data_IF_746504039063
#
_entry.id   IF_746504039063
#
_cell.length_a   1.000
_cell.length_b   1.000
_cell.length_c   1.000
_cell.angle_alpha   90.00
_cell.angle_beta   90.00
_cell.angle_gamma   90.00
#
_symmetry.space_group_name_H-M   'P 1'
#
loop_
_entity.id
_entity.type
_entity.pdbx_description
1 polymer ?
#
# COMPACT_ATOMS: atom_id res chain seq x y z
N UNK A 1 5.74 -10.51 -46.12
CA UNK A 1 4.03 -10.67 -46.38
C UNK A 1 3.64 -11.77 -46.03
N UNK A 2 3.02 -11.35 -44.67
CA UNK A 2 1.70 -12.41 -43.98
C UNK A 2 0.80 -11.47 -43.06
N UNK A 3 -0.64 -12.00 -43.60
CA UNK A 3 -1.67 -10.81 -42.96
C UNK A 3 -2.10 -10.36 -41.89
N UNK A 4 -2.41 -9.34 -41.74
CA UNK A 4 -3.24 -8.99 -40.16
C UNK A 4 -4.61 -10.02 -40.52
N UNK A 5 -4.71 -10.35 -39.23
CA UNK A 5 -6.02 -11.56 -38.91
C UNK A 5 -6.93 -10.21 -38.07
N UNK A 6 -8.02 -10.34 -38.34
CA UNK A 6 -9.07 -9.29 -37.52
C UNK A 6 -9.16 -10.10 -36.46
N UNK A 7 -9.50 -9.67 -35.38
CA UNK A 7 -10.42 -9.89 -34.22
C UNK A 7 -12.08 -9.64 -34.42
N UNK A 8 -12.94 -10.25 -34.76
CA UNK A 8 -14.03 -10.47 -34.73
C UNK A 8 -14.93 -10.89 -33.77
N UNK A 9 -15.42 -9.41 -33.16
CA UNK A 9 -16.46 -9.23 -31.80
C UNK A 9 -17.37 -9.61 -32.13
N UNK A 10 -18.59 -10.32 -31.87
CA UNK A 10 -19.48 -10.72 -31.81
C UNK A 10 -20.83 -10.17 -30.55
N UNK A 11 -20.91 -9.15 -30.21
CA UNK A 11 -22.04 -8.63 -28.99
C UNK A 11 -23.41 -9.11 -29.22
N UNK A 12 -23.88 -9.84 -28.45
CA UNK A 12 -25.18 -10.53 -28.59
C UNK A 12 -25.51 -9.33 -27.01
N UNK A 13 -26.78 -8.28 -27.23
CA UNK A 13 -27.10 -7.42 -26.22
C UNK A 13 -28.08 -8.62 -25.69
N UNK A 14 -27.89 -9.23 -25.21
CA UNK A 14 -29.17 -9.38 -23.84
C UNK A 14 -29.06 -10.05 -22.59
N UNK A 15 -27.76 -10.65 -22.79
CA UNK A 15 -27.41 -11.64 -21.75
C UNK A 15 -25.49 -11.50 -22.06
N UNK A 16 -24.49 -10.47 -21.20
CA UNK A 16 -23.13 -10.54 -21.64
C UNK A 16 -22.76 -11.25 -21.20
N UNK A 17 -22.10 -12.39 -22.27
CA UNK A 17 -20.89 -13.36 -21.77
C UNK A 17 -19.98 -13.20 -22.81
N UNK A 18 -18.60 -13.02 -21.80
CA UNK A 18 -17.66 -12.73 -22.90
C UNK A 18 -16.69 -14.09 -22.66
N UNK A 19 -16.84 -14.71 -23.87
CA UNK A 19 -15.76 -15.95 -23.75
C UNK A 19 -14.18 -15.77 -24.69
N UNK A 20 -13.33 -15.26 -23.99
CA UNK A 20 -11.84 -15.62 -24.37
C UNK A 20 -11.24 -16.49 -24.17
N UNK A 21 -10.90 -16.74 -25.49
CA UNK A 21 -10.18 -18.51 -25.83
C UNK A 21 -8.72 -17.41 -26.52
N UNK A 22 -7.43 -18.04 -26.07
CA UNK A 22 -6.09 -18.13 -26.60
C UNK A 22 -5.86 -19.34 -27.48
N UNK A 23 -5.77 -19.50 -28.89
CA UNK A 23 -5.64 -20.40 -29.54
C UNK A 23 -3.71 -20.57 -29.63
N UNK A 24 -2.91 -20.62 -29.33
CA UNK A 24 -2.39 -21.78 -29.45
C UNK A 24 -1.46 -21.94 -30.36
N UNK A 25 -0.18 -22.30 -29.86
CA UNK A 25 1.02 -23.06 -30.55
C UNK A 25 2.17 -23.27 -29.98
N UNK A 26 2.12 -24.44 -29.02
CA UNK A 26 2.89 -25.25 -29.13
C UNK A 26 2.31 -27.01 -28.11
N UNK A 27 2.63 -27.91 -28.86
CA UNK A 27 2.45 -29.39 -28.17
C UNK A 27 3.46 -30.15 -27.37
N UNK A 28 2.91 -30.19 -25.81
CA UNK A 28 2.67 -31.77 -25.48
C UNK A 28 2.61 -31.92 -23.67
N UNK A 29 1.61 -32.40 -23.32
CA UNK A 29 1.68 -32.66 -21.91
C UNK A 29 1.33 -31.98 -20.90
N UNK A 30 -0.44 -32.22 -20.81
CA UNK A 30 -1.69 -32.25 -19.59
C UNK A 30 -1.65 -30.73 -18.66
N UNK A 31 -3.13 -30.54 -19.35
CA UNK A 31 -3.40 -29.38 -18.03
C UNK A 31 -3.56 -28.16 -18.08
N UNK A 32 -4.50 -27.32 -19.24
CA UNK A 32 -4.35 -26.03 -19.31
C UNK A 32 -5.15 -25.62 -17.81
N UNK A 33 -4.86 -25.05 -17.06
CA UNK A 33 -5.10 -23.59 -15.97
C UNK A 33 -6.15 -22.73 -16.94
N UNK A 34 -7.19 -23.12 -17.23
CA UNK A 34 -8.48 -22.31 -17.80
C UNK A 34 -9.10 -21.32 -16.67
N UNK A 35 -8.65 -20.01 -16.74
CA UNK A 35 -8.86 -19.14 -15.88
C UNK A 35 -10.40 -18.65 -16.21
N UNK A 36 -11.64 -19.40 -15.79
CA UNK A 36 -12.69 -18.67 -16.07
C UNK A 36 -12.54 -17.29 -15.13
N UNK A 37 -12.74 -16.61 -15.36
CA UNK A 37 -13.01 -15.29 -15.28
C UNK A 37 -14.33 -15.09 -15.59
N UNK A 38 -15.58 -15.13 -14.67
CA UNK A 38 -16.72 -14.23 -14.91
C UNK A 38 -16.81 -12.79 -14.77
N UNK A 39 -16.89 -12.06 -15.10
CA UNK A 39 -17.19 -10.73 -14.85
C UNK A 39 -18.81 -9.93 -14.58
N UNK A 40 -19.10 -10.25 -13.56
CA UNK A 40 -20.77 -9.84 -13.11
C UNK A 40 -20.50 -8.04 -13.15
N UNK A 41 -21.60 -7.62 -14.12
CA UNK A 41 -21.49 -6.02 -14.07
C UNK A 41 -22.25 -5.74 -12.54
N UNK A 42 -21.69 -4.89 -11.95
CA UNK A 42 -22.76 -4.04 -10.53
C UNK A 42 -23.64 -3.23 -11.44
N UNK A 43 -24.84 -3.42 -11.33
CA UNK A 43 -25.74 -2.34 -11.53
C UNK A 43 -26.01 -0.92 -10.44
N UNK A 44 -25.59 -0.15 -10.77
CA UNK A 44 -25.63 0.97 -9.98
C UNK A 44 -26.99 1.45 -9.70
N UNK A 45 -27.90 0.54 -9.55
CA UNK A 45 -29.45 1.01 -9.21
C UNK A 45 -29.72 0.53 -7.74
N UNK A 46 -29.11 -0.01 -7.09
CA UNK A 46 -29.53 -0.63 -5.68
C UNK A 46 -29.09 0.78 -4.62
N UNK A 47 -29.88 1.49 -4.52
CA UNK A 47 -30.02 1.98 -3.25
C UNK A 47 -28.92 2.58 -2.53
N UNK A 48 -28.01 3.48 -3.07
CA UNK A 48 -27.07 4.30 -1.87
C UNK A 48 -28.36 5.04 -1.12
N UNK A 49 -27.95 5.17 0.34
CA UNK A 49 -28.28 6.32 1.13
C UNK A 49 -28.28 7.79 0.51
N UNK A 50 -29.23 8.56 0.27
CA UNK A 50 -29.11 10.04 -0.12
C UNK A 50 -28.33 10.85 0.71
N UNK A 51 -28.11 10.25 1.96
CA UNK A 51 -27.68 11.23 3.44
C UNK A 51 -25.88 10.48 3.81
N UNK A 52 -25.51 10.00 2.61
CA UNK A 52 -23.65 9.86 3.15
C UNK A 52 -23.01 10.87 2.14
N UNK A 53 -23.13 12.14 2.55
CA UNK A 53 -22.44 12.89 1.49
C UNK A 53 -20.51 13.51 2.13
N UNK A 54 -20.06 12.29 1.52
CA UNK A 54 -18.29 11.90 1.46
C UNK A 54 -17.97 13.02 -0.05
N UNK A 55 -18.94 12.96 -1.06
CA UNK A 55 -18.11 13.75 -2.48
C UNK A 55 -17.61 14.86 -1.47
N UNK A 56 -16.28 15.48 -2.26
CA UNK A 56 -15.63 16.65 -2.04
C UNK A 56 -14.72 16.49 -0.60
N UNK A 57 -15.01 15.39 0.34
CA UNK A 57 -14.56 14.99 1.81
C UNK A 57 -13.51 13.96 1.34
N UNK A 58 -12.71 13.99 2.56
CA UNK A 58 -11.80 12.95 3.10
C UNK A 58 -12.50 11.90 4.31
N UNK A 59 -12.71 10.57 4.20
CA UNK A 59 -12.95 10.09 5.42
C UNK A 59 -12.06 9.94 6.09
N UNK A 60 -12.20 9.69 7.48
CA UNK A 60 -10.93 9.74 8.58
C UNK A 60 -11.66 8.97 9.23
N UNK A 61 -11.05 8.25 10.68
CA UNK A 61 -11.42 7.55 11.50
C UNK A 61 -12.37 8.38 12.46
N UNK A 62 -12.53 9.77 12.72
CA UNK A 62 -13.01 10.62 13.06
C UNK A 62 -14.18 11.16 12.40
N UNK A 63 -14.36 10.52 11.58
CA UNK A 63 -15.28 11.42 10.03
C UNK A 63 -14.72 12.29 9.07
N UNK A 64 -15.91 12.68 8.31
CA UNK A 64 -15.78 13.19 7.04
C UNK A 64 -14.80 14.69 7.47
N UNK A 65 -13.85 15.25 6.66
CA UNK A 65 -12.79 16.12 7.05
C UNK A 65 -13.04 16.65 5.77
N UNK A 66 -12.66 18.26 5.80
CA UNK A 66 -12.55 18.93 4.71
C UNK A 66 -10.98 18.91 3.82
N UNK A 67 -10.72 18.58 2.90
CA UNK A 67 -9.46 17.94 1.93
C UNK A 67 -8.12 19.17 2.42
N UNK A 68 -8.31 19.86 2.79
CA UNK A 68 -7.44 21.50 3.06
C UNK A 68 -7.00 21.04 4.37
N UNK A 69 -7.60 20.62 5.60
CA UNK A 69 -7.20 20.42 6.54
C UNK A 69 -6.49 18.90 6.78
N UNK A 70 -5.73 18.61 5.49
CA UNK A 70 -5.10 17.47 6.04
C UNK A 70 -3.76 17.15 6.14
N UNK A 71 -3.45 18.38 6.25
CA UNK A 71 -1.88 19.47 5.79
C UNK A 71 -0.92 18.00 5.19
N UNK A 72 0.11 18.11 5.69
CA UNK A 72 1.28 16.93 5.11
C UNK A 72 0.81 15.45 5.82
N UNK A 73 1.28 14.75 4.62
CA UNK A 73 0.25 13.37 4.54
C UNK A 73 1.04 11.68 4.19
N UNK A 74 1.35 11.14 5.35
CA UNK A 74 1.78 9.96 4.62
C UNK A 74 1.09 8.66 3.98
N UNK A 75 1.26 8.44 2.50
CA UNK A 75 0.47 7.63 2.40
C UNK A 75 0.03 6.40 2.61
N UNK A 76 1.18 5.64 3.26
CA UNK A 76 0.99 4.24 3.55
C UNK A 76 1.96 4.15 5.24
N UNK A 77 1.21 3.65 5.91
CA UNK A 77 1.83 2.94 7.31
C UNK A 77 1.33 2.18 7.88
N UNK A 78 1.48 1.86 8.60
CA UNK A 78 0.85 0.93 9.86
C UNK A 78 0.87 1.36 10.92
N UNK A 79 -0.09 1.14 11.60
CA UNK A 79 -0.17 2.01 13.48
C UNK A 79 -0.16 0.97 14.25
N UNK A 80 -0.84 0.08 14.07
CA UNK A 80 -1.37 -1.52 14.96
C UNK A 80 -1.97 -2.23 13.61
N UNK A 81 -0.73 -3.67 13.71
CA UNK A 81 -0.88 -4.84 13.15
C UNK A 81 0.20 -5.63 13.74
N UNK A 82 -0.03 -6.76 13.39
CA UNK A 82 0.78 -8.26 13.33
C UNK A 82 1.19 -8.71 11.83
N UNK A 83 2.69 -8.80 11.79
CA UNK A 83 3.05 -8.95 10.36
C UNK A 83 3.56 -10.82 10.36
N UNK A 84 3.26 -11.08 11.69
CA UNK A 84 3.48 -13.10 11.92
C UNK A 84 3.61 -13.37 10.75
N UNK A 85 2.58 -13.50 9.54
CA UNK A 85 2.87 -13.81 8.55
C UNK A 85 3.54 -14.02 7.95
N UNK A 86 4.87 -12.98 7.95
CA UNK A 86 6.02 -13.08 7.15
C UNK A 86 6.85 -13.12 8.37
N UNK A 87 6.73 -14.42 8.93
CA UNK A 87 8.11 -14.50 9.77
C UNK A 87 8.85 -15.27 9.17
N UNK A 88 10.13 -15.31 9.14
CA UNK A 88 11.36 -15.90 8.78
C UNK A 88 12.23 -16.89 9.51
N UNK A 89 12.12 -17.60 10.06
CA UNK A 89 13.42 -18.33 10.74
C UNK A 89 14.70 -18.11 10.26
N UNK A 90 15.54 -17.32 11.15
CA UNK A 90 17.28 -17.01 10.80
C UNK A 90 17.85 -18.33 10.36
N UNK A 91 18.66 -18.11 9.55
CA UNK A 91 19.66 -19.24 9.20
C UNK A 91 20.36 -20.07 9.90
N UNK A 92 20.52 -21.97 9.82
CA UNK A 92 20.91 -22.63 10.61
C UNK A 92 22.31 -21.85 10.88
N UNK A 93 22.63 -21.56 12.36
CA UNK A 93 23.75 -21.26 12.97
C UNK A 93 24.06 -19.97 13.24
N UNK A 94 23.29 -19.01 12.53
CA UNK A 94 23.23 -17.62 12.92
C UNK A 94 22.98 -17.43 14.15
N UNK A 95 23.10 -16.33 14.67
CA UNK A 95 23.02 -15.23 15.68
C UNK A 95 21.27 -15.51 16.56
N UNK A 96 21.62 -16.02 18.16
CA UNK A 96 20.05 -16.17 18.46
C UNK A 96 19.15 -15.08 18.28
N UNK A 97 17.95 -15.13 18.26
CA UNK A 97 17.11 -14.34 18.02
C UNK A 97 17.07 -13.62 19.08
N UNK A 98 17.10 -12.01 19.56
CA UNK A 98 17.09 -11.38 20.12
C UNK A 98 15.56 -11.33 21.14
N UNK A 99 15.71 -11.89 22.05
CA UNK A 99 14.53 -11.96 23.13
C UNK A 99 13.87 -10.46 24.18
N UNK A 100 13.18 -10.42 24.53
CA UNK A 100 13.00 -9.17 25.12
C UNK A 100 13.64 -8.75 26.09
N UNK A 101 13.70 -7.58 26.60
CA UNK A 101 13.93 -6.14 25.93
C UNK A 101 14.65 -6.20 24.33
N UNK A 102 14.89 -5.62 23.79
CA UNK A 102 15.19 -4.94 22.64
C UNK A 102 16.38 -4.09 23.21
N UNK A 103 17.58 -4.13 23.06
CA UNK A 103 18.87 -4.02 23.74
C UNK A 103 19.78 -2.91 22.35
N UNK A 104 20.77 -2.09 22.62
CA UNK A 104 21.25 -1.75 21.71
C UNK A 104 22.53 -2.75 20.91
N UNK A 105 22.71 -3.31 21.33
CA UNK A 105 23.48 -4.62 20.98
C UNK A 105 22.60 -5.23 19.99
N UNK A 106 21.22 -5.35 19.78
CA UNK A 106 20.47 -5.96 18.92
C UNK A 106 20.26 -5.27 17.99
N UNK A 107 20.69 -4.05 17.85
CA UNK A 107 19.75 -3.16 16.39
C UNK A 107 20.19 -3.30 15.37
N UNK A 108 21.40 -4.04 15.21
CA UNK A 108 22.44 -4.03 13.91
C UNK A 108 21.34 -5.46 13.41
N UNK A 109 21.40 -6.11 13.80
CA UNK A 109 21.11 -7.42 13.60
C UNK A 109 19.32 -7.54 13.70
N UNK A 110 19.05 -6.72 14.21
CA UNK A 110 17.05 -6.30 13.67
C UNK A 110 17.33 -5.25 12.57
N UNK A 111 18.05 -4.54 12.04
CA UNK A 111 17.75 -4.02 10.60
C UNK A 111 18.09 -4.88 9.54
N UNK A 112 18.81 -6.03 9.88
CA UNK A 112 19.24 -6.74 8.83
C UNK A 112 18.23 -8.36 8.65
N UNK A 113 17.61 -8.21 9.50
CA UNK A 113 16.71 -9.84 9.61
C UNK A 113 15.07 -9.49 10.64
N UNK A 114 14.72 -8.04 10.17
CA UNK A 114 13.53 -7.69 10.79
C UNK A 114 12.71 -8.84 10.97
N UNK A 115 12.21 -9.49 10.14
CA UNK A 115 11.05 -10.71 9.89
C UNK A 115 11.30 -12.28 10.56
N UNK A 116 12.87 -12.22 11.17
CA UNK A 116 13.50 -13.06 11.95
C UNK A 116 13.36 -12.77 13.31
N UNK A 117 12.58 -12.12 13.73
CA UNK A 117 12.30 -11.90 15.35
C UNK A 117 10.57 -11.25 15.40
N UNK A 118 10.35 -12.60 15.77
CA UNK A 118 8.81 -12.68 16.25
C UNK A 118 8.36 -11.45 16.56
N UNK A 119 8.88 -10.83 18.19
CA UNK A 119 8.48 -9.74 18.47
C UNK A 119 8.48 -8.84 18.40
N UNK A 120 9.49 -8.33 16.70
CA UNK A 120 9.80 -7.28 16.19
C UNK A 120 8.31 -7.15 15.28
N UNK A 121 8.03 -7.72 14.69
CA UNK A 121 6.39 -8.37 13.76
C UNK A 121 5.25 -7.93 14.37
N UNK A 122 5.10 -7.78 15.92
CA UNK A 122 3.85 -7.10 17.08
C UNK A 122 4.12 -5.90 17.21
N UNK A 123 3.40 -5.44 16.56
CA UNK A 123 3.36 -3.85 16.24
C UNK A 123 2.15 -3.32 17.30
N UNK A 124 1.44 -3.99 17.06
CA UNK A 124 -0.16 -3.87 18.04
C UNK A 124 0.69 -3.91 19.62
N UNK A 125 1.34 -4.35 20.00
CA UNK A 125 1.82 -4.26 21.44
C UNK A 125 2.38 -3.11 21.88
N UNK A 126 3.02 -1.85 20.73
CA UNK A 126 3.34 -1.03 20.71
C UNK A 126 2.68 0.38 20.74
N UNK A 127 1.16 0.32 21.07
CA UNK A 127 0.20 1.47 20.91
C UNK A 127 0.84 2.64 21.32
N UNK A 128 1.61 2.50 22.56
CA UNK A 128 1.72 3.85 23.34
C UNK A 128 3.37 4.49 22.64
N UNK A 129 4.02 3.42 22.05
CA UNK A 129 5.66 4.07 21.42
C UNK A 129 4.74 4.59 20.30
N UNK A 130 4.13 3.71 19.18
CA UNK A 130 3.11 4.81 18.01
C UNK A 130 2.83 6.04 18.75
N UNK A 131 1.55 6.08 19.81
CA UNK A 131 1.07 7.52 20.19
C UNK A 131 2.20 9.02 20.35
N UNK A 132 3.13 8.48 20.80
CA UNK A 132 4.59 9.00 21.22
C UNK A 132 5.16 9.34 19.57
N UNK A 133 5.46 9.06 19.19
CA UNK A 133 6.07 9.10 17.55
C UNK A 133 4.98 9.93 16.86
N UNK A 134 3.30 9.71 16.78
CA UNK A 134 2.71 10.39 16.31
C UNK A 134 2.73 11.57 16.91
N UNK A 135 2.75 11.95 18.00
CA UNK A 135 2.71 13.34 18.67
C UNK A 135 4.30 14.45 18.67
N UNK A 136 5.13 13.45 17.68
CA UNK A 136 6.74 13.97 17.46
C UNK A 136 6.55 14.00 16.13
N UNK A 137 5.27 13.21 15.05
CA UNK A 137 4.71 14.47 14.01
C UNK A 137 4.27 15.33 13.82
N UNK A 138 3.00 15.05 14.43
CA UNK A 138 2.34 16.08 14.51
C UNK A 138 3.59 17.24 15.12
N UNK A 139 4.18 17.83 15.83
CA UNK A 139 5.16 18.66 16.15
C UNK A 139 6.10 19.11 15.21
N UNK A 140 6.19 17.87 13.78
CA UNK A 140 7.26 18.18 13.27
C UNK A 140 6.46 18.79 11.41
N UNK A 141 5.28 19.00 11.82
CA UNK A 141 4.38 19.45 10.81
C UNK A 141 3.58 18.28 10.15
N UNK A 142 3.63 17.43 10.69
CA UNK A 142 2.65 16.00 10.36
C UNK A 142 1.02 16.37 10.83
N UNK A 143 0.17 15.90 9.25
CA UNK A 143 -1.19 16.72 9.50
C UNK A 143 -1.87 15.12 9.39
N UNK A 144 -1.73 14.33 8.42
CA UNK A 144 -2.47 12.75 8.03
C UNK A 144 -1.81 11.72 8.23
N UNK A 145 -2.21 10.75 8.09
CA UNK A 145 -1.53 9.26 8.07
C UNK A 145 -2.88 8.45 7.17
N UNK A 146 -2.05 7.74 6.31
CA UNK A 146 -3.18 7.04 5.51
C UNK A 146 -2.55 5.11 5.91
N UNK A 147 -3.53 4.28 7.03
CA UNK A 147 -3.35 3.20 7.88
C UNK A 147 -3.83 2.08 6.94
N UNK A 148 -2.41 1.37 6.30
CA UNK A 148 -2.72 0.56 5.43
C UNK A 148 -3.53 -1.26 6.09
N UNK A 149 -3.45 -0.74 7.19
CA UNK A 149 -3.47 -2.53 7.50
C UNK A 149 -4.70 -2.74 7.60
N UNK A 150 -5.58 -4.19 7.08
CA UNK A 150 -6.34 -4.31 6.62
C UNK A 150 -7.05 -6.18 7.31
N UNK A 151 -8.21 -6.52 6.18
CA UNK A 151 -8.48 -7.42 7.05
C UNK A 151 -7.45 -8.73 6.51
N UNK A 152 -6.34 -9.65 7.55
CA UNK A 152 -5.35 -10.43 7.47
C UNK A 152 -4.52 -9.98 8.26
N UNK A 153 -4.19 -8.97 8.70
CA UNK A 153 -3.12 -8.07 9.43
C UNK A 153 -3.51 -7.28 10.91
N UNK A 154 -4.36 -7.95 11.72
CA UNK A 154 -4.79 -7.64 12.23
C UNK A 154 -4.78 -5.65 12.64
N UNK A 155 -6.23 -5.32 11.96
CA UNK A 155 -6.76 -4.55 12.14
C UNK A 155 -7.33 -3.59 13.21
N UNK A 156 -7.24 -2.92 13.61
CA UNK A 156 -7.73 -2.23 15.51
C UNK A 156 -8.49 -0.78 14.85
N UNK A 157 -9.18 -0.40 14.73
CA UNK A 157 -10.16 0.70 14.22
C UNK A 157 -10.44 1.27 15.55
N UNK A 158 -10.72 0.55 16.68
CA UNK A 158 -11.30 1.32 17.90
C UNK A 158 -9.53 1.96 18.62
N UNK A 159 -8.59 1.33 18.18
CA UNK A 159 -7.19 2.02 18.55
C UNK A 159 -6.82 2.99 17.63
N UNK A 160 -6.88 3.03 16.35
CA UNK A 160 -7.26 4.01 15.48
C UNK A 160 -7.38 5.44 15.42
N UNK A 161 -8.62 5.28 16.00
CA UNK A 161 -9.42 6.47 16.57
C UNK A 161 -9.22 6.79 17.87
N UNK A 162 -8.32 6.20 18.54
CA UNK A 162 -7.80 6.64 19.98
C UNK A 162 -6.71 7.62 19.78
N UNK A 163 -6.02 6.84 19.07
CA UNK A 163 -4.60 7.65 18.13
C UNK A 163 -4.74 8.79 17.71
N UNK A 164 -6.23 8.71 16.73
CA UNK A 164 -5.93 10.24 15.94
C UNK A 164 -6.78 11.31 17.20
N UNK A 165 -7.27 10.74 18.09
CA UNK A 165 -7.82 11.43 18.89
C UNK A 165 -6.86 12.43 20.10
N UNK A 166 -5.78 11.21 20.75
CA UNK A 166 -4.76 11.66 21.60
C UNK A 166 -3.59 12.45 20.73
N UNK A 167 -3.39 12.59 19.45
CA UNK A 167 -2.45 12.87 19.02
C UNK A 167 -2.77 14.44 18.05
N UNK A 168 -4.05 14.28 17.60
CA UNK A 168 -4.35 15.58 16.50
C UNK A 168 -3.83 15.13 15.28
N UNK A 169 -3.33 14.04 15.16
CA UNK A 169 -3.16 13.71 13.52
C UNK A 169 -4.00 12.61 13.09
N UNK A 170 -4.33 13.07 12.13
CA UNK A 170 -5.39 12.67 11.25
C UNK A 170 -5.18 11.28 10.50
N UNK A 171 -6.10 10.51 10.70
CA UNK A 171 -5.76 9.02 10.39
C UNK A 171 -6.90 8.64 9.24
N UNK A 172 -6.82 8.17 8.30
CA UNK A 172 -7.27 7.66 7.46
C UNK A 172 -7.31 6.40 6.87
N UNK A 173 -8.14 5.61 7.58
CA UNK A 173 -8.21 3.65 7.89
C UNK A 173 -8.05 2.96 6.15
N UNK A 174 -7.79 2.32 5.77
CA UNK A 174 -7.78 1.07 4.74
C UNK A 174 -9.08 0.18 4.81
N UNK A 175 -9.44 -0.29 3.71
CA UNK A 175 -10.43 -0.78 3.66
C UNK A 175 -9.99 -2.42 2.93
N UNK A 176 -10.72 -3.70 3.10
CA UNK A 176 -10.28 -4.60 2.20
C UNK A 176 -9.51 -5.84 2.79
N UNK A 177 -8.74 -6.32 2.12
CA UNK A 177 -8.34 -7.70 2.37
C UNK A 177 -6.42 -7.49 1.93
N UNK A 178 -5.60 -8.35 2.69
CA UNK A 178 -4.02 -8.31 2.43
C UNK A 178 -4.06 -9.54 1.54
N UNK A 179 -2.74 -10.31 2.10
CA UNK A 179 -2.41 -11.05 0.59
C UNK A 179 -3.22 -12.62 1.06
N UNK A 180 -3.37 -13.15 0.03
CA UNK A 180 -4.20 -14.41 0.02
C UNK A 180 -3.50 -15.34 0.95
N UNK A 181 -2.24 -15.41 1.46
CA UNK A 181 -1.40 -15.87 2.75
C UNK A 181 -2.40 -15.97 4.02
N UNK A 182 -2.61 -14.81 4.19
CA UNK A 182 -3.32 -13.93 5.63
C UNK A 182 -4.97 -14.67 5.69
N UNK A 183 -5.71 -15.04 4.52
CA UNK A 183 -6.94 -15.12 4.24
C UNK A 183 -7.53 -16.39 5.45
N UNK A 184 -8.39 -16.09 6.15
CA UNK A 184 -9.39 -16.90 6.70
C UNK A 184 -9.64 -18.12 5.95
N UNK A 185 -9.90 -19.37 6.47
CA UNK A 185 -10.99 -20.45 6.02
C UNK A 185 -12.31 -19.67 5.42
N UNK A 186 -12.56 -18.82 6.33
CA UNK A 186 -14.05 -17.95 5.99
C UNK A 186 -14.25 -16.84 4.52
N UNK A 187 -13.12 -16.21 4.59
CA UNK A 187 -12.48 -15.19 3.79
C UNK A 187 -12.20 -16.13 2.51
N UNK A 188 -11.14 -17.15 2.49
CA UNK A 188 -11.30 -17.95 0.76
C UNK A 188 -12.54 -18.44 0.55
N UNK A 189 -13.11 -18.78 1.05
CA UNK A 189 -15.23 -19.36 0.95
C UNK A 189 -15.92 -18.03 0.51
N UNK A 190 -15.36 -16.49 0.44
CA UNK A 190 -16.15 -15.48 -0.06
C UNK A 190 -16.17 -15.60 -1.78
N UNK A 191 -17.63 -15.73 -1.66
CA UNK A 191 -17.30 -15.16 -3.13
C UNK A 191 -16.99 -13.51 -3.73
N UNK A 192 -16.61 -13.49 -4.84
CA UNK A 192 -16.33 -12.13 -5.36
C UNK A 192 -17.41 -10.84 -4.89
N UNK A 193 -18.74 -11.48 -4.98
CA UNK A 193 -19.57 -10.31 -5.04
C UNK A 193 -19.56 -10.17 -2.96
N UNK A 194 -19.36 -11.44 -2.54
CA UNK A 194 -19.59 -11.03 -0.94
C UNK A 194 -18.08 -10.56 -0.31
N UNK A 195 -16.69 -10.95 -0.92
CA UNK A 195 -15.87 -9.76 -1.05
C UNK A 195 -15.82 -8.13 -1.41
N UNK A 196 -16.96 -7.90 -2.11
CA UNK A 196 -17.05 -6.88 -2.83
C UNK A 196 -17.88 -5.89 -1.69
N UNK A 197 -19.00 -6.92 -1.30
CA UNK A 197 -19.97 -6.54 -0.21
C UNK A 197 -19.16 -5.79 0.84
N UNK A 198 -18.20 -6.88 1.44
CA UNK A 198 -17.56 -6.11 2.67
C UNK A 198 -16.84 -5.08 2.59
N UNK A 199 -16.23 -4.79 1.51
CA UNK A 199 -15.33 -3.41 1.11
C UNK A 199 -16.31 -2.55 1.07
N UNK A 200 -17.40 -2.80 -0.08
CA UNK A 200 -18.29 -1.53 0.11
C UNK A 200 -18.94 -0.63 1.57
N UNK A 201 -19.27 -1.93 2.27
CA UNK A 201 -19.81 -1.68 3.81
C UNK A 201 -18.64 -0.94 4.82
N UNK A 202 -17.20 -1.35 4.41
CA UNK A 202 -16.16 -1.02 5.18
C UNK A 202 -16.22 1.01 5.10
N UNK A 203 -15.96 1.11 3.62
CA UNK A 203 -16.27 2.73 3.11
C UNK A 203 -17.70 3.17 3.49
N UNK A 204 -19.26 2.55 3.22
CA UNK A 204 -19.89 3.39 3.70
C UNK A 204 -20.61 3.60 4.95
N UNK A 205 -20.63 2.13 5.74
CA UNK A 205 -21.00 2.35 6.98
C UNK A 205 -20.72 2.10 7.67
N UNK A 206 -19.01 1.24 7.94
CA UNK A 206 -18.37 0.88 9.10
C UNK A 206 -17.90 -0.38 8.78
N UNK A 207 -16.57 -0.54 9.41
CA UNK A 207 -15.90 -1.38 9.58
C UNK A 207 -15.39 -2.37 10.89
N UNK A 208 -15.56 -3.72 10.47
CA UNK A 208 -14.89 -4.35 12.32
C UNK A 208 -16.34 -4.04 13.15
N UNK A 209 -17.00 -4.26 12.91
CA UNK A 209 -18.49 -4.08 13.73
C UNK A 209 -18.52 -2.24 14.82
N UNK A 210 -17.89 -2.24 14.26
CA UNK A 210 -17.71 -0.32 14.25
C UNK A 210 -18.51 0.53 13.38
N UNK A 211 -18.71 1.65 13.85
CA UNK A 211 -19.25 3.01 13.15
C UNK A 211 -17.74 3.80 12.18
N UNK A 212 -16.92 2.76 12.16
CA UNK A 212 -15.92 3.90 11.93
C UNK A 212 -15.73 3.18 9.91
N UNK A 213 -15.90 4.37 9.19
CA UNK A 213 -15.57 4.02 8.26
C UNK A 213 -14.29 4.21 7.61
N UNK A 214 -14.16 3.02 6.25
CA UNK A 214 -12.44 3.21 6.06
C UNK A 214 -12.29 4.51 4.77
N UNK A 215 -11.67 5.54 4.53
CA UNK A 215 -11.14 5.94 3.41
C UNK A 215 -10.50 5.76 2.33
N UNK A 216 -9.79 4.79 2.14
CA UNK A 216 -9.20 4.16 0.78
C UNK A 216 -9.31 3.04 0.99
N UNK A 217 -9.17 1.88 -0.25
CA UNK A 217 -9.47 0.08 -0.52
C UNK A 217 -7.94 0.32 -0.69
N UNK A 218 -7.82 -0.24 0.27
CA UNK A 218 -6.27 -1.26 0.66
C UNK A 218 -5.43 -1.28 1.53
N UNK A 219 -4.39 -1.73 2.49
CA UNK A 219 -3.68 -2.52 0.79
C UNK A 219 -3.85 -3.45 0.72
N UNK A 220 -4.33 -3.70 -0.88
CA UNK A 220 -4.48 -5.09 -1.56
C UNK A 220 -3.17 -5.91 -1.62
N UNK A 221 -3.14 -6.97 -0.99
CA UNK A 221 -2.05 -8.32 -1.63
C UNK A 221 -2.73 -8.78 -2.99
N UNK A 222 -1.82 -8.85 -3.57
CA UNK A 222 -2.38 -9.77 -5.02
C UNK A 222 -1.88 -11.09 -5.02
N UNK A 223 -3.44 -11.77 -5.57
CA UNK A 223 -3.50 -12.69 -5.17
C UNK A 223 -2.20 -14.18 -5.80
N UNK A 224 -2.27 -15.34 -5.33
CA UNK A 224 -1.78 -15.76 -5.87
C UNK A 224 0.23 -15.51 -6.24
N UNK A 225 0.78 -14.77 -5.49
CA UNK A 225 1.74 -14.48 -5.02
C UNK A 225 2.03 -14.33 -3.70
N UNK A 226 2.80 -15.83 -3.20
CA UNK A 226 3.76 -16.19 -2.07
C UNK A 226 4.50 -15.03 -1.88
N UNK A 227 4.46 -14.35 -1.04
CA UNK A 227 5.25 -13.18 -0.59
C UNK A 227 6.99 -14.12 -0.07
N UNK A 228 6.36 -15.47 0.15
CA UNK A 228 7.75 -15.79 0.94
C UNK A 228 8.55 -16.94 0.34
N UNK A 229 8.39 -16.94 -1.49
CA UNK A 229 8.85 -17.73 -2.30
C UNK A 229 9.34 -17.29 -3.87
N UNK A 230 8.77 -16.15 -4.27
CA UNK A 230 9.21 -15.84 -5.64
C UNK A 230 9.48 -14.30 -5.85
N UNK A 231 10.40 -13.74 -6.56
CA UNK A 231 10.65 -12.06 -7.01
C UNK A 231 9.79 -11.88 -7.42
N UNK A 232 9.55 -10.36 -6.95
CA UNK A 232 8.06 -9.63 -7.15
C UNK A 232 8.86 -9.31 -8.35
N UNK A 233 7.65 -10.00 -9.46
CA UNK A 233 7.87 -9.52 -11.35
C UNK A 233 7.92 -8.05 -11.36
N UNK A 234 8.72 -6.93 -12.31
CA UNK A 234 8.45 -5.94 -12.20
C UNK A 234 7.83 -5.72 -13.32
N UNK A 235 7.26 -6.78 -14.41
CA UNK A 235 5.85 -6.56 -14.80
C UNK A 235 4.80 -6.30 -14.28
N UNK A 236 4.47 -6.38 -12.43
CA UNK A 236 3.39 -7.24 -12.06
C UNK A 236 2.64 -6.03 -11.65
N UNK A 237 3.23 -4.78 -11.26
CA UNK A 237 2.51 -3.33 -11.26
C UNK A 237 1.97 -3.13 -12.45
N UNK A 238 2.17 -3.46 -13.91
CA UNK A 238 1.75 -3.07 -15.09
C UNK A 238 0.25 -3.96 -14.94
N UNK A 239 0.71 -5.32 -14.76
CA UNK A 239 -0.54 -5.89 -14.66
C UNK A 239 -1.44 -5.80 -13.65
N UNK A 240 -1.34 -5.71 -12.81
CA UNK A 240 -2.29 -4.86 -11.81
C UNK A 240 -3.36 -3.93 -11.86
N UNK A 241 -2.55 -2.40 -12.89
CA UNK A 241 -3.17 -1.70 -13.42
C UNK A 241 -3.81 -1.96 -14.40
N UNK A 242 -3.32 -2.28 -15.05
CA UNK A 242 -4.18 -3.00 -16.08
C UNK A 242 -5.85 -4.12 -16.22
N UNK A 243 -5.71 -4.76 -14.85
CA UNK A 243 -6.65 -6.01 -14.39
C UNK A 243 -7.76 -5.10 -14.03
N UNK A 244 -7.08 -3.85 -13.21
CA UNK A 244 -8.17 -3.34 -12.09
C UNK A 244 -8.44 -2.12 -13.66
N UNK A 245 -8.56 -1.44 -14.25
CA UNK A 245 -8.85 -1.00 -15.79
C UNK A 245 -9.33 -1.63 -16.54
N UNK A 246 -8.97 -2.78 -16.37
CA UNK A 246 -10.28 -3.72 -17.12
C UNK A 246 -11.71 -3.97 -16.51
N UNK A 247 -11.49 -3.97 -15.09
CA UNK A 247 -12.52 -3.87 -14.63
C UNK A 247 -13.45 -2.55 -14.27
N UNK A 248 -12.83 -1.69 -15.06
CA UNK A 248 -13.25 -0.23 -14.82
C UNK A 248 -13.35 0.43 -13.46
N UNK A 249 -11.94 0.44 -12.84
CA UNK A 249 -11.10 0.90 -11.70
C UNK A 249 -10.98 2.14 -12.67
N UNK A 250 -10.80 3.43 -11.57
CA UNK A 250 -10.11 4.99 -11.65
C UNK A 250 -8.77 5.03 -11.58
N UNK A 251 -7.72 4.93 -12.85
CA UNK A 251 -6.36 4.54 -12.00
C UNK A 251 -5.60 5.94 -12.43
N UNK A 252 -6.77 7.06 -12.14
CA UNK A 252 -6.13 8.45 -11.84
C UNK A 252 -6.40 8.22 -10.26
N UNK A 253 -6.89 7.55 -9.48
CA UNK A 253 -7.33 7.17 -8.23
C UNK A 253 -6.42 6.18 -7.31
N UNK A 254 -5.75 5.47 -8.22
CA UNK A 254 -5.07 4.31 -7.52
C UNK A 254 -3.63 4.88 -7.16
N UNK A 255 -3.00 4.00 -6.14
CA UNK A 255 -1.71 4.13 -5.62
C UNK A 255 -1.35 3.29 -5.95
N UNK A 256 0.23 3.04 -6.41
CA UNK A 256 0.90 1.72 -6.92
C UNK A 256 1.98 1.99 -6.06
N UNK A 257 1.76 1.20 -4.51
CA UNK A 257 3.13 1.00 -3.34
C UNK A 257 4.11 0.09 -3.89
N UNK A 258 5.67 0.30 -2.98
CA UNK A 258 6.68 -0.07 -3.12
C UNK A 258 7.17 0.09 -4.56
N UNK A 259 7.22 1.18 -5.47
CA UNK A 259 7.98 1.14 -6.31
C UNK A 259 9.46 1.42 -6.23
N UNK A 260 10.11 1.74 -5.13
CA UNK A 260 11.08 1.92 -4.78
C UNK A 260 12.16 0.53 -5.19
N UNK A 261 11.51 -0.60 -4.64
CA UNK A 261 12.12 -2.02 -4.64
C UNK A 261 11.74 -2.90 -5.91
N UNK A 262 10.90 -2.25 -6.73
CA UNK A 262 10.18 -3.05 -8.16
C UNK A 262 10.65 -2.62 -9.44
N UNK A 263 10.67 -1.07 -9.38
CA UNK A 263 11.19 -0.45 -10.66
C UNK A 263 12.47 0.13 -10.88
N UNK A 264 13.77 -0.31 -11.00
CA UNK A 264 14.83 0.45 -11.00
C UNK A 264 15.36 1.01 -12.31
N UNK A 265 15.05 0.46 -13.68
CA UNK A 265 15.52 0.62 -14.50
C UNK A 265 14.43 2.35 -14.73
N UNK A 266 15.16 3.62 -15.02
CA UNK A 266 14.54 4.51 -15.49
C UNK A 266 13.36 5.01 -16.32
N UNK A 267 13.65 3.99 -18.09
CA UNK A 267 12.99 3.88 -18.87
C UNK A 267 11.93 3.04 -18.07
N UNK A 268 11.88 1.91 -18.18
CA UNK A 268 10.49 1.09 -17.47
C UNK A 268 9.34 1.80 -16.36
N UNK A 269 10.33 2.58 -15.31
CA UNK A 269 9.63 3.47 -14.92
C UNK A 269 8.99 4.99 -15.23
N UNK A 270 9.52 5.03 -16.18
CA UNK A 270 8.83 6.08 -17.39
C UNK A 270 7.73 5.67 -18.22
N UNK A 271 7.76 4.31 -18.96
CA UNK A 271 6.83 3.44 -19.02
C UNK A 271 5.41 2.86 -18.44
N UNK A 272 6.13 2.62 -17.26
CA UNK A 272 5.23 2.25 -16.27
C UNK A 272 4.42 4.05 -15.60
N UNK A 273 5.22 5.08 -15.73
CA UNK A 273 4.44 6.21 -14.74
C UNK A 273 3.67 6.86 -16.15
N UNK A 274 3.62 6.58 -16.91
CA UNK A 274 2.52 6.92 -18.67
C UNK A 274 1.42 6.77 -17.97
N UNK A 275 1.17 5.48 -17.51
CA UNK A 275 -0.31 4.55 -17.08
C UNK A 275 -1.16 5.03 -15.70
N UNK A 276 -0.52 6.41 -15.48
CA UNK A 276 -1.39 6.98 -14.90
C UNK A 276 -1.63 7.14 -13.50
N UNK A 277 -1.13 5.91 -12.57
CA UNK A 277 -1.46 6.04 -11.40
C UNK A 277 -0.50 7.00 -10.49
N UNK A 278 -1.25 6.79 -9.45
CA UNK A 278 0.18 7.68 -8.04
C UNK A 278 1.54 6.73 -8.39
N UNK A 279 2.69 7.15 -8.10
CA UNK A 279 3.82 6.55 -7.96
C UNK A 279 4.20 6.38 -6.54
N UNK A 280 3.78 5.49 -6.21
CA UNK A 280 4.36 5.57 -4.08
C UNK A 280 5.89 4.86 -4.19
N UNK A 281 6.61 5.86 -3.47
CA UNK A 281 7.84 5.60 -2.78
C UNK A 281 7.69 5.33 -1.32
N UNK A 282 7.33 4.10 -0.35
CA UNK A 282 7.61 4.09 0.53
C UNK A 282 7.98 3.53 1.76
N UNK A 283 9.40 3.48 1.38
CA UNK A 283 10.33 2.53 1.56
C UNK A 283 11.25 3.43 2.37
N UNK A 284 11.19 4.61 2.60
CA UNK A 284 11.95 5.49 3.40
C UNK A 284 12.38 4.88 4.89
N UNK A 285 14.10 5.18 4.94
CA UNK A 285 14.26 4.28 5.95
C UNK A 285 14.42 3.42 6.38
N UNK A 286 14.29 2.48 5.16
CA UNK A 286 14.54 0.63 4.98
C UNK A 286 15.23 0.74 4.36
N UNK A 287 16.85 0.11 4.45
CA UNK A 287 17.70 0.35 4.12
C UNK A 287 18.45 -0.73 4.83
N UNK A 288 18.33 -2.31 4.30
CA UNK A 288 18.70 -3.53 4.19
C UNK A 288 19.84 -4.36 3.54
N UNK A 289 20.96 -4.87 3.71
CA UNK A 289 21.49 -5.66 2.54
C UNK A 289 20.61 -6.68 1.82
N UNK A 290 20.31 -7.55 3.00
CA UNK A 290 19.47 -8.44 2.76
C UNK A 290 18.03 -8.36 2.87
N UNK A 291 17.21 -7.96 1.71
CA UNK A 291 15.76 -7.76 1.55
C UNK A 291 15.23 -9.77 1.76
N UNK A 292 14.43 -9.79 3.01
CA UNK A 292 14.22 -11.61 2.91
C UNK A 292 13.18 -12.09 1.73
N UNK A 293 12.47 -10.86 1.26
CA UNK A 293 11.04 -11.11 0.31
C UNK A 293 11.78 -11.75 -1.21
N UNK A 294 13.34 -10.98 -1.70
CA UNK A 294 13.91 -10.74 -2.66
C UNK A 294 15.05 -11.08 -2.74
N UNK A 295 16.17 -11.79 -2.61
CA UNK A 295 17.27 -11.55 -1.89
C UNK A 295 18.49 -10.82 -3.15
N UNK A 296 17.67 -10.78 -4.32
CA UNK A 296 18.84 -10.32 -5.16
C UNK A 296 18.54 -9.20 -5.64
N UNK A 297 17.40 -7.78 -4.78
CA UNK A 297 17.02 -6.66 -4.53
C UNK A 297 18.15 -5.53 -3.74
N UNK A 298 18.94 -5.08 -4.88
CA UNK A 298 19.51 -4.19 -3.67
C UNK A 298 18.77 -2.91 -3.54
N UNK A 299 18.74 -2.78 -1.93
CA UNK A 299 17.35 -1.75 -1.24
C UNK A 299 17.98 -0.73 -1.46
N UNK A 300 17.34 0.09 -2.31
CA UNK A 300 17.88 1.90 -2.35
C UNK A 300 17.76 2.09 -0.95
N UNK A 301 18.81 3.15 -0.80
CA UNK A 301 19.22 3.96 0.17
C UNK A 301 18.25 5.31 0.16
N UNK A 302 17.65 6.10 1.03
CA UNK A 302 17.28 7.23 1.45
C UNK A 302 17.72 8.10 -0.20
N UNK A 303 19.20 8.08 0.10
CA UNK A 303 19.31 9.03 -1.01
C UNK A 303 19.28 8.81 -2.88
N UNK A 304 19.22 7.81 -2.85
CA UNK A 304 18.71 7.05 -3.93
C UNK A 304 17.78 7.19 -4.51
N UNK A 305 16.49 6.82 -3.50
CA UNK A 305 14.66 7.25 -3.06
C UNK A 305 14.60 8.66 -3.86
N UNK A 306 15.57 9.84 -2.97
CA UNK A 306 15.56 11.42 -3.30
C UNK A 306 15.89 11.18 -5.15
N UNK A 307 17.30 10.58 -5.61
CA UNK A 307 17.44 10.95 -6.58
C UNK A 307 16.45 10.43 -7.67
N UNK A 308 15.56 9.33 -7.06
CA UNK A 308 14.91 8.40 -8.31
C UNK A 308 13.54 9.87 -8.22
N UNK A 309 12.68 10.32 -7.29
CA UNK A 309 11.98 11.43 -7.28
C UNK A 309 12.23 12.86 -7.76
N UNK A 310 13.75 12.81 -7.68
CA UNK A 310 14.20 14.17 -8.29
C UNK A 310 13.66 13.36 -9.95
N UNK A 311 14.43 12.57 -10.46
CA UNK A 311 14.39 11.84 -11.70
C UNK A 311 12.72 12.41 -12.01
N UNK A 312 11.78 11.99 -11.41
CA UNK A 312 10.61 11.42 -12.01
C UNK A 312 9.80 13.08 -12.33
N UNK A 313 9.95 13.93 -11.26
CA UNK A 313 9.70 15.17 -11.23
C UNK A 313 10.90 16.21 -11.90
N UNK A 314 12.04 15.97 -13.07
CA UNK A 314 12.32 16.52 -14.07
C UNK A 314 11.84 16.03 -15.15
N UNK A 315 11.00 14.69 -14.83
CA UNK A 315 10.44 13.98 -16.44
C UNK A 315 9.06 14.15 -16.40
N UNK A 316 8.71 15.36 -15.11
CA UNK A 316 7.41 16.13 -15.42
C UNK A 316 6.14 15.18 -14.76
N UNK A 317 6.64 14.23 -13.83
CA UNK A 317 5.66 13.30 -13.34
C UNK A 317 5.09 14.00 -11.77
N UNK A 318 5.83 15.21 -10.91
CA UNK A 318 5.30 15.82 -9.74
C UNK A 318 4.03 15.18 -9.16
N UNK A 319 3.06 15.70 -9.81
CA UNK A 319 1.42 15.09 -9.85
C UNK A 319 1.16 14.37 -9.02
N UNK A 320 2.13 12.99 -9.57
CA UNK A 320 1.74 11.62 -9.41
C UNK A 320 2.63 11.14 -8.61
N UNK A 321 3.32 11.79 -8.01
CA UNK A 321 4.46 10.83 -6.64
C UNK A 321 3.95 11.00 -5.63
N UNK A 322 4.21 10.01 -4.61
CA UNK A 322 3.12 10.24 -3.31
C UNK A 322 4.40 9.52 -2.14
N UNK A 323 4.36 9.59 -1.10
CA UNK A 323 5.79 9.15 -0.43
C UNK A 323 5.11 8.63 1.27
N UNK A 324 6.20 7.41 1.40
CA UNK A 324 5.88 7.23 3.27
C UNK A 324 6.83 6.36 3.52
N UNK A 325 6.63 5.73 4.72
CA UNK A 325 7.83 4.70 5.67
C UNK A 325 7.43 3.26 5.22
N UNK A 326 6.40 2.83 5.62
CA UNK A 326 5.60 1.50 5.55
C UNK A 326 6.57 1.25 7.10
N UNK A 327 6.21 2.03 7.94
CA UNK A 327 6.68 1.51 9.02
C UNK A 327 5.42 0.49 9.79
N UNK A 328 6.25 -1.07 9.40
CA UNK A 328 4.87 -2.21 10.79
C UNK A 328 5.84 -3.55 11.22
N UNK A 329 7.26 -2.46 11.81
CA UNK A 329 7.91 -3.12 12.65
C UNK A 329 8.16 -2.79 14.02
N UNK A 330 8.54 -3.05 15.17
CA UNK A 330 8.94 -2.30 16.18
C UNK A 330 10.13 -1.50 16.25
N UNK A 331 11.12 -2.29 15.37
CA UNK A 331 12.68 -1.67 15.09
C UNK A 331 12.56 -0.29 14.68
N UNK A 332 11.64 0.03 13.95
CA UNK A 332 11.67 1.00 12.95
C UNK A 332 10.86 2.30 13.72
N UNK A 333 10.32 2.21 15.08
CA UNK A 333 10.12 3.32 15.80
C UNK A 333 11.30 3.75 16.78
N UNK A 334 11.15 4.56 16.91
CA UNK A 334 12.25 5.51 17.77
C UNK A 334 12.64 4.93 19.51
N UNK A 335 12.02 4.68 19.87
CA UNK A 335 11.90 4.24 21.21
C UNK A 335 12.52 2.50 21.21
N UNK A 336 12.54 2.07 19.79
CA UNK A 336 13.62 1.00 19.50
C UNK A 336 14.74 1.34 18.34
N UNK A 337 14.99 2.52 18.51
CA UNK A 337 16.38 2.87 17.88
C UNK A 337 16.16 3.14 16.10
N UNK A 338 15.08 3.28 15.80
CA UNK A 338 14.50 3.13 14.86
C UNK A 338 14.28 4.72 14.32
N UNK A 339 13.90 4.90 12.70
CA UNK A 339 13.90 6.23 12.17
C UNK A 339 12.35 6.94 12.38
N UNK A 340 11.20 6.44 12.72
CA UNK A 340 10.07 6.74 13.09
C UNK A 340 9.36 7.52 12.30
N UNK A 341 7.63 7.87 12.08
CA UNK A 341 7.33 8.76 11.30
C UNK A 341 7.84 9.99 11.07
N UNK A 342 8.19 10.44 11.74
CA UNK A 342 9.09 12.05 11.49
C UNK A 342 10.27 11.78 10.60
N UNK A 343 10.76 10.71 9.84
CA UNK A 343 11.85 10.58 9.08
C UNK A 343 11.95 11.66 8.27
N UNK A 344 10.91 11.33 7.28
CA UNK A 344 10.53 12.28 5.57
C UNK A 344 10.55 13.61 5.97
N UNK A 345 10.07 13.85 7.39
CA UNK A 345 9.64 15.51 7.73
C UNK A 345 11.01 16.07 7.84
N UNK A 346 11.46 15.41 9.03
CA UNK A 346 13.05 15.81 9.42
C UNK A 346 14.37 15.54 8.76
N UNK A 347 14.08 14.40 7.92
CA UNK A 347 15.64 14.15 7.07
C UNK A 347 15.44 14.43 5.80
N UNK A 348 14.34 13.38 4.95
CA UNK A 348 14.45 12.98 3.64
C UNK A 348 13.92 14.88 3.23
N UNK A 349 12.74 15.58 3.60
CA UNK A 349 12.79 16.71 2.95
C UNK A 349 14.01 17.69 2.85
N UNK A 350 14.73 18.08 3.79
CA UNK A 350 15.81 18.90 3.94
C UNK A 350 16.26 18.70 2.31
N UNK A 351 16.91 16.78 2.50
CA UNK A 351 17.97 16.37 1.47
C UNK A 351 17.34 16.83 -0.28
N UNK A 352 15.58 16.59 0.36
CA UNK A 352 15.03 16.35 -1.39
C UNK A 352 15.04 18.31 -1.71
N UNK A 353 15.29 19.04 -0.88
CA UNK A 353 15.64 20.45 -1.15
C UNK A 353 17.04 20.57 -1.44
N UNK A 354 17.70 20.21 -0.65
CA UNK A 354 19.22 20.28 -1.38
C UNK A 354 19.48 19.73 -2.73
N UNK A 355 19.11 18.72 -2.93
CA UNK A 355 19.04 18.06 -4.24
C UNK A 355 18.22 19.06 -5.09
N UNK A 356 17.69 19.63 -4.91
CA UNK A 356 16.80 20.75 -6.12
C UNK A 356 15.40 20.67 -6.41
N UNK A 357 14.99 19.57 -6.08
CA UNK A 357 13.53 19.30 -5.74
C UNK A 357 12.90 20.82 -4.93
N UNK A 358 12.00 21.43 -5.30
CA UNK A 358 12.02 22.61 -5.02
C UNK A 358 10.81 22.97 -3.85
N UNK A 359 10.23 23.81 -3.22
CA UNK A 359 9.43 23.70 -1.92
C UNK A 359 8.25 23.11 -2.47
N UNK A 360 7.82 24.02 -3.81
CA UNK A 360 6.34 23.92 -4.05
C UNK A 360 6.34 21.97 -4.94
N UNK A 361 7.04 21.51 -5.41
CA UNK A 361 7.21 20.14 -5.43
C UNK A 361 7.15 19.00 -4.34
N UNK A 362 7.92 19.64 -3.16
CA UNK A 362 7.87 19.01 -2.04
C UNK A 362 6.11 19.18 -1.46
N UNK A 363 5.76 20.39 -1.66
CA UNK A 363 4.38 20.68 -1.05
C UNK A 363 3.13 19.56 -1.94
N UNK A 364 3.39 19.82 -3.11
CA UNK A 364 2.89 18.86 -4.43
C UNK A 364 2.74 17.39 -3.59
N UNK A 365 4.25 16.68 -3.70
CA UNK A 365 4.00 15.36 -2.68
C UNK A 365 3.28 14.99 -1.23
N UNK A 366 3.75 16.05 -0.84
CA UNK A 366 3.25 15.64 0.71
C UNK A 366 2.01 16.39 1.18
N UNK A 367 1.60 17.27 0.24
CA UNK A 367 -0.12 17.85 0.59
C UNK A 367 -0.88 17.84 -0.66
N UNK A 368 -0.75 18.39 -1.71
CA UNK A 368 -1.94 18.06 -2.98
C UNK A 368 -1.84 17.17 -3.48
N UNK A 369 -1.09 16.04 -3.79
CA UNK A 369 -1.25 14.67 -4.22
C UNK A 369 -1.87 13.89 -3.63
N UNK A 370 -1.77 14.16 -2.21
CA UNK A 370 -2.48 13.16 -0.84
C UNK A 370 -3.91 13.67 -1.07
N UNK A 371 -3.96 14.96 -1.14
CA UNK A 371 -5.56 16.01 -0.97
C UNK A 371 -6.40 15.43 -2.16
N UNK A 372 -5.28 15.24 -3.26
CA UNK A 372 -6.30 14.83 -4.63
C UNK A 372 -6.72 13.88 -4.92
N UNK A 373 -6.02 12.65 -4.43
CA UNK A 373 -6.18 10.94 -4.31
C UNK A 373 -7.41 11.11 -2.91
N UNK A 374 -6.80 11.64 -1.83
CA UNK A 374 -7.89 11.51 -0.67
C UNK A 374 -9.29 11.48 -1.05
N UNK A 375 -9.46 13.00 -1.62
CA UNK A 375 -10.74 13.35 -1.97
C UNK A 375 -11.50 12.68 -2.57
N UNK A 376 -13.00 12.25 -1.95
CA UNK A 376 -13.83 11.40 -2.93
C UNK A 376 -14.74 12.17 -3.89
N UNK A 377 -15.29 11.63 -4.74
CA UNK A 377 -15.58 12.01 -6.25
C UNK A 377 -17.16 12.42 -5.91
#
# INVERSE_FOLDING_TARGET
MLSAGRLAVRSNLLTGRIRISLNENTKRDSNPDLLDVEVFFYDHKRGADPNIMVSGKVQTVLGPLDPEQLGRTMTHEHLTMTFECCYCPPAAGAEAEPEKPFQMQHMHWLRQNPYSCRENLLLQQETGAVREELLAYRRNGGGTIVENTTTGIDRDLPTLRQLSEDTGVHVVAGAGFYVDATHSEATRNMSVEKLTDVIVSEVLHGADGTDIRCGVIGEIGPVGQSQTARPRNPAAPAEILRILQEAGGDISKTVMSHLDRTIFHEAELLEFAKLGSYLEYDLFGTEMLNYPFHLEVDMPSDSQRVQALAFLVKEGYEDRIVISHDIHTKNRLTKFGGHGYSHILRNIVPKMLMRGITQQQVDKILTDNPKRWLTFK
#
